data_IF_097947463711
#
_entry.id   IF_097947463711
#
_cell.length_a   1.000
_cell.length_b   1.000
_cell.length_c   1.000
_cell.angle_alpha   90.00
_cell.angle_beta   90.00
_cell.angle_gamma   90.00
#
_symmetry.space_group_name_H-M   'P 1'
#
loop_
_entity.id
_entity.type
_entity.pdbx_description
1 polymer ?
#
# COMPACT_ATOMS: atom_id res chain seq x y z
N UNK A 1 3.68 18.41 14.93
CA UNK A 1 3.95 17.45 14.04
C UNK A 1 5.16 16.61 14.00
N UNK A 2 4.91 15.49 14.15
CA UNK A 2 6.09 14.65 13.93
C UNK A 2 6.20 13.72 12.46
N UNK A 3 7.20 13.46 11.70
CA UNK A 3 7.09 13.10 10.25
C UNK A 3 8.09 11.55 10.37
N UNK A 4 7.17 10.49 9.94
CA UNK A 4 7.30 9.22 10.38
C UNK A 4 7.84 8.31 8.64
N UNK A 5 8.38 7.51 8.88
CA UNK A 5 8.57 6.48 8.14
C UNK A 5 8.19 5.18 8.93
N UNK A 6 7.35 4.34 8.07
CA UNK A 6 6.83 2.91 8.52
C UNK A 6 7.09 2.01 7.73
N UNK A 7 7.82 0.95 8.38
CA UNK A 7 8.37 -0.02 7.38
C UNK A 7 7.64 -1.64 8.31
N UNK A 8 6.97 -2.37 7.73
CA UNK A 8 6.01 -3.22 8.39
C UNK A 8 6.42 -4.57 7.48
N UNK A 9 6.55 -5.87 8.29
CA UNK A 9 6.57 -6.95 7.51
C UNK A 9 5.73 -7.81 7.87
N UNK A 10 4.80 -8.87 7.10
CA UNK A 10 3.25 -9.44 7.39
C UNK A 10 3.94 -10.76 7.49
N UNK A 11 3.99 -11.82 8.19
CA UNK A 11 3.93 -12.68 8.44
C UNK A 11 3.34 -13.64 6.66
N UNK A 12 3.49 -15.00 7.29
CA UNK A 12 2.22 -15.64 6.05
C UNK A 12 0.75 -15.18 6.03
N UNK A 13 0.51 -14.93 7.07
CA UNK A 13 -1.04 -14.58 6.95
C UNK A 13 -1.30 -12.97 6.62
N UNK A 14 -2.17 -13.13 5.47
CA UNK A 14 -2.48 -12.25 4.53
C UNK A 14 -3.78 -11.76 5.56
N UNK A 15 -3.43 -10.07 6.70
CA UNK A 15 -3.86 -9.42 7.10
C UNK A 15 -3.92 -7.92 7.01
N UNK A 16 -3.31 -7.19 5.88
CA UNK A 16 -2.80 -6.34 5.59
C UNK A 16 -3.73 -4.60 5.49
N UNK A 17 -5.61 -5.33 5.07
CA UNK A 17 -6.01 -4.17 5.42
C UNK A 17 -6.35 -3.60 5.93
N UNK A 18 -6.37 -4.02 7.77
CA UNK A 18 -6.86 -3.10 8.42
C UNK A 18 -5.86 -2.07 9.04
N UNK A 19 -4.67 -2.72 8.87
CA UNK A 19 -3.46 -1.98 8.88
C UNK A 19 -3.50 -0.62 7.42
N UNK A 20 -3.86 -1.15 6.39
CA UNK A 20 -3.57 -0.01 5.39
C UNK A 20 -4.55 0.93 5.63
N UNK A 21 -6.08 0.59 6.43
CA UNK A 21 -7.02 1.67 6.23
C UNK A 21 -6.23 2.66 7.01
N UNK A 22 -6.17 2.50 8.68
CA UNK A 22 -5.62 2.79 9.66
C UNK A 22 -3.97 4.06 9.29
N UNK A 23 -3.68 3.57 8.41
CA UNK A 23 -2.37 4.09 7.27
C UNK A 23 -2.94 5.43 6.54
N UNK A 24 -4.33 5.23 5.86
CA UNK A 24 -4.86 5.86 4.80
C UNK A 24 -5.73 6.97 5.80
N UNK A 25 -6.07 6.60 6.68
CA UNK A 25 -6.94 7.88 7.94
C UNK A 25 -5.79 8.35 8.47
N UNK A 26 -4.69 8.16 8.42
CA UNK A 26 -3.64 8.99 8.74
C UNK A 26 -3.25 9.81 7.80
N UNK A 27 -3.66 10.12 6.74
CA UNK A 27 -3.42 10.20 6.05
C UNK A 27 -1.43 10.16 5.08
N UNK A 28 -1.23 8.82 5.44
CA UNK A 28 -0.04 8.23 5.30
C UNK A 28 -0.21 8.03 3.76
N UNK A 29 0.91 8.00 3.05
CA UNK A 29 1.04 7.90 1.41
C UNK A 29 2.44 7.01 1.33
N UNK A 30 2.01 6.25 0.53
CA UNK A 30 2.83 4.49 0.10
C UNK A 30 4.30 5.15 -0.15
N UNK A 31 5.69 4.89 0.31
CA UNK A 31 6.95 4.86 -0.80
C UNK A 31 7.07 4.05 -1.49
N UNK A 32 7.01 2.80 -0.77
CA UNK A 32 7.06 1.06 -1.54
C UNK A 32 5.76 0.38 -0.99
N UNK A 33 5.47 -1.23 -1.30
CA UNK A 33 4.41 -1.79 -0.90
C UNK A 33 4.32 -1.68 0.82
N UNK A 34 5.48 -2.03 1.16
CA UNK A 34 6.05 -2.52 2.77
C UNK A 34 6.38 -1.19 3.49
N UNK A 35 6.52 0.35 2.56
CA UNK A 35 6.91 1.36 3.53
C UNK A 35 5.96 2.40 3.01
N UNK A 36 5.57 2.99 4.02
CA UNK A 36 4.46 4.21 4.23
C UNK A 36 5.47 5.47 4.85
N UNK A 37 4.50 6.81 4.47
CA UNK A 37 5.32 8.19 5.27
C UNK A 37 4.05 8.66 5.37
N UNK A 38 4.13 9.46 6.54
CA UNK A 38 3.35 10.12 7.02
C UNK A 38 3.84 11.33 7.86
N UNK A 39 2.63 12.34 8.88
CA UNK A 39 2.92 13.41 9.49
C UNK A 39 1.67 13.64 10.15
N UNK A 40 2.02 12.87 11.60
CA UNK A 40 0.91 12.90 12.52
C UNK A 40 1.71 13.22 14.14
N UNK A 41 0.63 13.74 15.42
CA UNK A 41 0.69 13.98 16.22
C UNK A 41 0.81 13.37 17.25
N UNK A 42 1.79 11.84 17.12
CA UNK A 42 1.63 10.98 18.00
C UNK A 42 2.88 10.20 18.31
N UNK A 43 3.35 10.38 19.62
CA UNK A 43 4.39 9.64 19.40
C UNK A 43 5.37 8.22 18.77
N UNK A 44 6.26 7.88 18.26
CA UNK A 44 6.74 7.21 17.44
C UNK A 44 6.37 5.72 18.58
N UNK A 45 6.19 5.83 19.64
CA UNK A 45 5.71 4.29 20.50
C UNK A 45 4.63 3.99 20.35
N UNK A 46 3.56 5.26 20.45
CA UNK A 46 2.36 5.07 20.33
C UNK A 46 1.56 4.55 18.61
N UNK A 47 2.85 5.13 17.83
CA UNK A 47 2.59 4.62 16.55
C UNK A 47 2.45 2.94 16.02
N UNK A 48 3.70 2.67 16.79
CA UNK A 48 4.36 1.45 16.81
C UNK A 48 3.12 0.62 17.44
N UNK A 49 2.26 0.74 18.69
CA UNK A 49 1.75 0.40 19.74
C UNK A 49 0.41 -0.05 18.76
N UNK A 50 0.01 0.91 17.95
CA UNK A 50 -1.08 0.80 17.34
C UNK A 50 -1.11 0.11 16.28
N UNK A 51 0.05 0.07 15.27
CA UNK A 51 0.50 -0.60 14.24
C UNK A 51 0.36 -2.33 14.27
N UNK A 52 1.41 -2.47 15.38
CA UNK A 52 1.04 -3.66 16.41
C UNK A 52 -0.27 -4.63 16.06
N UNK A 53 -0.93 -4.13 16.75
CA UNK A 53 -2.66 -4.33 16.81
C UNK A 53 -2.80 -4.65 15.83
N UNK A 54 -2.87 -4.32 14.68
CA UNK A 54 -3.34 -4.93 13.56
C UNK A 54 -2.38 -5.88 12.64
N UNK A 55 -1.18 -6.17 13.24
CA UNK A 55 -0.26 -7.14 13.18
C UNK A 55 0.23 -8.15 13.46
N UNK A 56 -0.65 -8.30 14.76
CA UNK A 56 -0.73 -9.62 15.56
C UNK A 56 0.87 -9.89 16.26
N UNK A 57 0.85 -11.35 16.18
CA UNK A 57 1.32 -11.70 17.16
C UNK A 57 3.05 -11.25 16.63
N UNK A 58 2.92 -12.10 15.07
CA UNK A 58 4.21 -12.58 14.45
C UNK A 58 4.96 -11.10 13.59
N UNK A 59 3.78 -10.50 13.19
CA UNK A 59 4.10 -9.55 12.53
C UNK A 59 5.16 -8.15 12.99
N UNK A 60 5.68 -7.84 11.92
CA UNK A 60 7.14 -6.64 12.53
C UNK A 60 6.80 -5.15 11.60
N UNK A 61 7.20 -4.03 13.08
CA UNK A 61 7.06 -2.74 12.53
C UNK A 61 8.12 -2.06 12.96
N UNK A 62 8.56 -1.40 12.18
CA UNK A 62 9.63 -0.19 11.97
C UNK A 62 8.82 1.07 11.74
N UNK A 63 8.78 1.94 13.30
CA UNK A 63 8.36 3.49 13.03
C UNK A 63 9.89 4.39 12.99
N UNK A 64 10.48 4.88 12.03
CA UNK A 64 11.51 5.85 12.44
C UNK A 64 10.61 7.41 12.20
N UNK A 65 10.88 8.03 13.04
CA UNK A 65 10.94 9.56 13.04
C UNK A 65 12.08 9.90 11.81
N UNK A 66 11.64 11.32 11.36
CA UNK A 66 11.85 11.67 10.56
C UNK A 66 12.87 13.24 10.67
N UNK A 67 13.81 13.66 10.47
CA UNK A 67 14.26 14.86 11.05
C UNK A 67 14.17 15.50 9.36
N UNK A 68 14.28 17.14 9.25
CA UNK A 68 14.32 17.72 7.68
C UNK A 68 15.81 17.90 7.50
N UNK A 69 16.67 17.45 8.21
CA UNK A 69 18.06 17.41 8.02
C UNK A 69 18.22 15.69 7.18
N UNK A 70 17.97 14.95 7.71
CA UNK A 70 18.43 14.05 6.87
C UNK A 70 18.25 13.33 5.46
N UNK A 71 19.36 13.10 5.37
CA UNK A 71 19.66 12.75 3.61
C UNK A 71 18.69 11.11 3.44
N UNK A 72 18.34 11.45 1.83
CA UNK A 72 17.01 10.26 1.34
C UNK A 72 17.65 9.87 0.06
N UNK A 73 17.18 8.56 -0.48
CA UNK A 73 17.96 8.42 -1.74
C UNK A 73 16.72 7.43 -2.47
N UNK A 74 15.86 7.43 -3.39
CA UNK A 74 15.58 6.20 -3.69
C UNK A 74 15.69 5.30 -4.68
N UNK A 75 15.63 3.99 -5.47
CA UNK A 75 15.56 3.31 -6.38
C UNK A 75 13.95 3.00 -6.67
N UNK A 76 13.54 3.44 -8.19
CA UNK A 76 12.13 3.53 -8.27
C UNK A 76 11.33 3.27 -7.26
N UNK A 77 10.86 4.71 -6.14
CA UNK A 77 10.11 4.26 -5.17
C UNK A 77 8.40 5.35 -6.20
N UNK A 78 7.22 4.77 -5.46
CA UNK A 78 5.58 5.07 -5.86
C UNK A 78 6.22 7.28 -5.63
N UNK A 79 5.70 7.39 -6.90
CA UNK A 79 5.44 8.91 -7.16
C UNK A 79 5.28 9.97 -6.18
N UNK A 80 3.94 9.37 -5.33
CA UNK A 80 3.16 10.19 -3.85
C UNK A 80 4.48 10.01 -3.09
N UNK A 81 4.94 9.12 -2.42
CA UNK A 81 6.10 8.75 -1.43
C UNK A 81 7.31 9.77 -1.81
N UNK A 82 7.67 9.36 -3.01
CA UNK A 82 8.90 10.55 -3.29
C UNK A 82 8.58 11.93 -3.50
N UNK A 83 7.38 11.99 -3.41
CA UNK A 83 7.35 13.78 -4.11
C UNK A 83 7.21 13.96 -2.42
N UNK A 84 6.42 13.45 -1.64
CA UNK A 84 6.16 13.67 -0.24
C UNK A 84 7.32 13.68 0.65
N UNK A 85 8.29 13.03 0.10
CA UNK A 85 9.80 13.08 1.22
C UNK A 85 10.69 14.56 0.43
N UNK A 86 10.68 14.66 -0.90
CA UNK A 86 10.54 16.04 -1.36
C UNK A 86 10.22 17.59 -0.34
N UNK A 87 8.90 17.12 0.07
CA UNK A 87 8.26 18.22 0.04
C UNK A 87 8.63 18.36 1.57
N UNK A 88 8.84 17.24 2.63
CA UNK A 88 9.04 17.51 3.95
C UNK A 88 10.93 17.14 4.58
N UNK A 89 11.48 16.85 3.55
CA UNK A 89 12.09 16.08 4.16
C UNK A 89 13.41 16.75 2.66
N UNK A 90 13.33 17.91 2.63
CA UNK A 90 14.43 18.74 1.03
C UNK A 90 15.84 18.22 1.92
N UNK A 91 16.48 17.06 1.34
CA UNK A 91 17.67 16.79 1.51
C UNK A 91 18.44 17.85 1.27
N UNK A 92 19.54 17.82 2.31
CA UNK A 92 20.46 18.85 2.44
C UNK A 92 21.44 18.12 1.49
N UNK A 93 20.78 18.24 -0.20
CA UNK A 93 21.71 17.65 -0.98
C UNK A 93 22.99 18.68 -1.19
N UNK A 94 24.01 18.17 -1.49
CA UNK A 94 25.16 19.31 -2.06
C UNK A 94 24.62 20.24 -3.27
N UNK A 95 25.07 21.15 -3.08
CA UNK A 95 24.37 22.25 -4.36
C UNK A 95 24.84 21.71 -5.41
N UNK A 96 24.24 21.88 -6.97
CA UNK A 96 24.80 20.85 -7.63
C UNK A 96 26.04 21.55 -8.41
N UNK A 97 26.98 20.99 -8.39
CA UNK A 97 28.32 21.39 -8.70
C UNK A 97 28.08 21.72 -10.23
N UNK A 98 28.37 22.81 -10.63
CA UNK A 98 28.17 23.36 -12.04
C UNK A 98 28.83 22.45 -12.65
N UNK A 99 28.11 21.03 -12.98
CA UNK A 99 29.20 20.49 -14.26
C UNK A 99 28.50 19.63 -14.31
N UNK A 100 27.58 18.78 -13.31
CA UNK A 100 26.86 18.00 -13.16
C UNK A 100 25.60 17.92 -14.13
N UNK A 101 25.38 17.99 -15.03
CA UNK A 101 23.94 17.99 -15.69
C UNK A 101 23.06 16.43 -15.36
N UNK A 102 22.28 16.79 -14.46
CA UNK A 102 21.17 15.82 -13.82
C UNK A 102 20.40 15.05 -15.20
N UNK A 103 20.44 14.20 -15.27
CA UNK A 103 20.12 13.64 -16.49
C UNK A 103 18.86 13.54 -16.75
N UNK A 104 17.82 14.69 -16.54
CA UNK A 104 16.78 14.64 -17.30
C UNK A 104 16.46 14.18 -18.84
N UNK A 105 16.70 13.08 -18.95
CA UNK A 105 16.54 12.60 -20.47
C UNK A 105 16.46 11.25 -20.48
N UNK A 106 16.08 10.04 -19.58
CA UNK A 106 15.70 9.21 -19.15
C UNK A 106 14.23 8.93 -19.57
N UNK A 107 13.51 9.97 -19.92
CA UNK A 107 11.78 9.67 -20.40
C UNK A 107 11.67 9.85 -21.65
N UNK A 108 12.90 9.90 -22.41
CA UNK A 108 12.74 10.06 -24.05
C UNK A 108 13.44 9.19 -25.18
N UNK A 109 13.89 8.71 -24.42
CA UNK A 109 14.68 7.08 -25.10
C UNK A 109 14.35 5.45 -24.66
N UNK A 110 12.35 5.72 -25.23
CA UNK A 110 12.17 4.48 -25.11
C UNK A 110 10.74 4.51 -25.81
N UNK A 111 10.67 5.57 -26.59
CA UNK A 111 9.72 6.00 -27.48
C UNK A 111 10.00 5.83 -28.87
N UNK A 112 10.79 5.11 -29.21
CA UNK A 112 11.12 4.78 -30.59
C UNK A 112 11.48 3.34 -30.46
N UNK A 113 10.96 2.37 -30.45
CA UNK A 113 10.87 0.96 -31.34
C UNK A 113 10.07 0.22 -31.54
N UNK A 114 8.88 0.78 -31.57
CA UNK A 114 7.09 0.05 -31.80
C UNK A 114 7.67 0.17 -33.53
N UNK A 115 8.17 0.18 -34.26
CA UNK A 115 7.40 -0.02 -35.40
C UNK A 115 8.48 -1.09 -36.27
N UNK A 116 8.05 -2.74 -36.91
CA UNK A 116 8.75 -3.15 -37.63
C UNK A 116 8.39 -4.61 -37.12
N UNK A 117 7.02 -5.46 -37.41
CA UNK A 117 7.04 -6.61 -37.88
C UNK A 117 5.14 -7.36 -37.94
N UNK A 118 4.80 -6.40 -38.72
CA UNK A 118 3.79 -7.00 -39.44
C UNK A 118 4.11 -7.94 -40.48
N UNK A 119 4.15 -9.48 -40.16
CA UNK A 119 4.09 -10.62 -41.47
C UNK A 119 3.32 -11.57 -41.00
N UNK A 120 2.16 -11.56 -42.03
CA UNK A 120 0.81 -12.84 -42.00
C UNK A 120 1.53 -13.72 -42.67
N UNK A 121 0.73 -14.44 -41.97
CA UNK A 121 -0.03 -16.11 -43.23
C UNK A 121 -0.65 -17.27 -42.39
N UNK A 122 -1.69 -17.47 -42.14
CA UNK A 122 -2.76 -17.73 -42.30
C UNK A 122 -3.31 -18.90 -42.63
N UNK A 123 -4.37 -19.62 -41.99
CA UNK A 123 -5.09 -21.21 -42.43
C UNK A 123 -6.16 -21.31 -41.01
N UNK A 124 -6.99 -21.60 -41.11
CA UNK A 124 -8.39 -22.39 -41.40
C UNK A 124 -7.86 -23.98 -40.36
N UNK A 125 -8.36 -24.57 -39.88
CA UNK A 125 -10.16 -24.38 -39.65
C UNK A 125 -10.21 -25.86 -38.33
N UNK A 126 -11.72 -25.47 -38.04
CA UNK A 126 -12.48 -26.33 -36.29
C UNK A 126 -12.72 -27.47 -36.64
N UNK A 127 -12.91 -27.94 -35.80
CA UNK A 127 -13.60 -29.39 -35.02
C UNK A 127 -14.26 -29.34 -33.72
N UNK A 128 -15.24 -29.53 -33.79
CA UNK A 128 -16.42 -29.85 -32.61
C UNK A 128 -15.47 -30.74 -31.18
N UNK A 129 -16.40 -30.65 -30.28
CA UNK A 129 -16.54 -31.22 -28.73
C UNK A 129 -17.03 -30.89 -27.63
N UNK A 130 -18.22 -30.49 -27.72
CA UNK A 130 -19.19 -30.87 -26.75
C UNK A 130 -19.55 -30.95 -25.45
N UNK A 131 -20.23 -29.79 -24.94
CA UNK A 131 -21.29 -29.62 -23.53
C UNK A 131 -21.14 -31.29 -23.09
N UNK A 132 -21.62 -31.69 -21.52
CA UNK A 132 -22.78 -31.49 -21.11
C UNK A 132 -22.46 -30.67 -19.66
N UNK A 133 -23.28 -29.57 -18.83
CA UNK A 133 -24.14 -29.70 -17.68
C UNK A 133 -23.72 -30.35 -16.64
N UNK A 134 -23.50 -29.64 -15.70
CA UNK A 134 -23.99 -29.75 -14.07
C UNK A 134 -24.58 -28.59 -13.34
N UNK A 135 -25.64 -28.19 -13.51
CA UNK A 135 -26.42 -27.38 -12.42
C UNK A 135 -26.60 -28.55 -11.60
N UNK A 136 -26.11 -27.62 -10.42
CA UNK A 136 -26.36 -28.14 -8.59
C UNK A 136 -27.26 -27.09 -7.77
N UNK A 137 -28.37 -27.12 -7.79
CA UNK A 137 -29.34 -26.33 -6.60
C UNK A 137 -29.46 -27.67 -6.02
N UNK A 138 -29.27 -26.76 -4.67
CA UNK A 138 -30.43 -27.28 -3.03
C UNK A 138 -29.65 -26.58 -1.86
N UNK A 139 -29.54 -26.17 -0.92
CA UNK A 139 -31.05 -25.27 -0.10
C UNK A 139 -31.08 -24.48 0.51
N UNK A 140 -31.45 -23.40 0.86
CA UNK A 140 -32.26 -22.42 1.86
C UNK A 140 -32.47 -23.15 3.06
N UNK A 141 -31.96 -23.04 4.13
CA UNK A 141 -31.51 -23.58 5.26
C UNK A 141 -32.35 -22.08 5.97
N UNK A 142 -33.51 -22.42 6.68
CA UNK A 142 -34.37 -21.21 7.62
C UNK A 142 -33.59 -20.52 8.76
N UNK A 143 -33.77 -19.43 9.05
CA UNK A 143 -33.55 -18.95 10.63
C UNK A 143 -33.88 -19.65 11.59
N UNK A 144 -33.59 -19.74 13.11
CA UNK A 144 -34.01 -19.48 14.00
C UNK A 144 -34.39 -17.75 14.32
N UNK A 145 -35.64 -17.46 14.76
CA UNK A 145 -36.18 -15.99 15.62
C UNK A 145 -35.08 -16.23 17.22
N UNK A 146 -34.44 -15.46 17.63
CA UNK A 146 -33.72 -15.37 19.13
C UNK A 146 -34.38 -14.12 19.54
N UNK A 147 -35.59 -13.91 20.10
CA UNK A 147 -36.29 -13.11 21.37
C UNK A 147 -35.35 -12.99 22.54
N UNK A 148 -35.66 -11.89 23.18
CA UNK A 148 -35.58 -11.18 24.50
C UNK A 148 -34.13 -11.21 25.21
N UNK A 149 -34.29 -10.15 25.50
CA UNK A 149 -33.83 -9.60 27.17
C UNK A 149 -33.48 -7.93 27.20
N UNK A 150 -33.83 -7.14 27.20
CA UNK A 150 -34.09 -6.23 28.22
C UNK A 150 -33.58 -6.76 29.47
N UNK A 151 -32.84 -5.49 29.91
CA UNK A 151 -32.56 -4.62 31.15
C UNK A 151 -31.78 -3.31 30.94
N UNK A 152 -32.61 -2.85 31.17
CA UNK A 152 -33.32 -2.08 32.58
C UNK A 152 -32.27 -1.63 33.72
N UNK A 153 -31.95 -0.17 34.13
CA UNK A 153 -31.76 0.10 35.26
C UNK A 153 -30.27 0.14 35.38
N UNK A 154 -29.19 1.02 35.82
CA UNK A 154 -29.66 2.30 36.72
C UNK A 154 -28.83 3.58 36.78
N UNK A 155 -29.63 4.99 37.11
CA UNK A 155 -29.35 6.00 37.35
C UNK A 155 -28.94 5.95 39.09
N UNK A 156 -27.75 6.21 39.17
CA UNK A 156 -27.84 6.79 40.30
C UNK A 156 -26.82 7.98 40.72
N UNK A 157 -27.00 9.36 41.12
CA UNK A 157 -26.97 10.39 41.51
C UNK A 157 -24.99 10.25 41.81
#
# INVERSE_FOLDING_TARGET
>A
MARFLIGYDVGKQHGCVALHHQLEEWGAVKLLESIWLTSIEISPIEVRRVLQGHLGIDGRVAVIELTPTLRWSTGAGLPAGVNWLKHFIPGSGPKPSPGCRQGVDALRLLAIHSSQRRGTHHGTRPAHGQRPTATQTVPRVAAPVGTAAVADRKVTS
#
